data_IF_624846856982
#
_entry.id   IF_624846856982
#
_cell.length_a   1.000
_cell.length_b   1.000
_cell.length_c   1.000
_cell.angle_alpha   90.00
_cell.angle_beta   90.00
_cell.angle_gamma   90.00
#
_symmetry.space_group_name_H-M   'P 1'
#
loop_
_entity.id
_entity.type
_entity.pdbx_description
1 polymer ?
#
# COMPACT_ATOMS: atom_id res chain seq x y z
N UNK A 1 12.25 0.96 16.95
CA UNK A 1 11.90 2.19 16.49
C UNK A 1 10.27 1.54 16.43
N UNK A 2 9.35 1.07 16.33
CA UNK A 2 8.34 1.29 15.98
C UNK A 2 7.52 0.89 17.19
N UNK A 3 8.05 -0.34 18.75
CA UNK A 3 7.74 -0.41 19.46
C UNK A 3 8.07 0.80 20.28
N UNK A 4 9.08 1.10 20.46
CA UNK A 4 9.50 2.45 21.57
C UNK A 4 8.12 3.65 21.03
N UNK A 5 7.94 4.13 19.35
CA UNK A 5 6.82 5.08 19.76
C UNK A 5 5.46 4.70 19.68
N UNK A 6 5.18 3.66 19.41
CA UNK A 6 4.52 2.88 20.12
C UNK A 6 4.12 3.17 21.67
N UNK A 7 4.64 2.41 22.48
CA UNK A 7 5.16 3.36 23.96
C UNK A 7 5.03 4.94 24.29
N UNK A 8 5.50 5.51 23.51
CA UNK A 8 5.53 6.79 23.45
C UNK A 8 3.89 7.38 23.50
N UNK A 9 3.41 6.77 21.97
CA UNK A 9 1.52 6.73 22.35
C UNK A 9 1.10 6.55 23.14
N UNK A 10 1.06 5.40 23.81
CA UNK A 10 0.16 4.64 24.74
C UNK A 10 0.69 5.72 25.82
N UNK A 11 1.95 6.24 26.28
CA UNK A 11 1.94 7.26 27.90
C UNK A 11 1.09 8.36 27.57
N UNK A 12 1.04 9.01 26.27
CA UNK A 12 0.27 10.19 25.93
C UNK A 12 -0.59 9.89 25.99
N UNK A 13 -1.29 8.71 25.52
CA UNK A 13 -2.88 8.81 25.81
C UNK A 13 -3.08 8.31 27.60
N UNK A 14 -2.35 7.81 27.75
CA UNK A 14 -3.03 7.62 29.75
C UNK A 14 -2.50 8.78 29.88
N UNK A 15 -1.49 9.20 30.05
CA UNK A 15 -1.47 11.08 30.69
C UNK A 15 -2.38 11.76 30.41
N UNK A 16 -3.34 11.69 29.17
CA UNK A 16 -4.66 12.31 29.06
C UNK A 16 -5.45 12.16 29.43
N UNK A 17 -5.91 10.94 29.43
CA UNK A 17 -6.71 10.04 30.19
C UNK A 17 -6.86 10.51 31.64
N UNK A 18 -5.70 10.28 32.48
CA UNK A 18 -5.38 10.47 34.02
C UNK A 18 -4.84 12.36 34.13
N UNK A 19 -4.75 12.83 33.19
CA UNK A 19 -4.50 14.64 33.26
C UNK A 19 -4.97 14.96 34.87
N UNK A 20 -6.21 14.84 34.62
CA UNK A 20 -7.18 15.19 36.19
C UNK A 20 -6.18 14.65 37.57
N UNK A 21 -6.01 13.76 37.71
CA UNK A 21 -4.89 12.65 38.60
C UNK A 21 -4.04 13.69 39.04
N UNK A 22 -3.01 13.94 37.26
CA UNK A 22 -1.49 14.03 37.01
C UNK A 22 -1.69 15.16 37.45
N UNK A 23 -2.61 16.23 37.86
CA UNK A 23 -2.53 17.50 37.80
C UNK A 23 -1.99 18.64 36.85
N UNK A 24 -1.92 17.89 35.54
CA UNK A 24 -1.70 18.01 33.93
C UNK A 24 -2.22 18.51 33.20
N UNK A 25 -2.65 20.03 32.53
CA UNK A 25 -3.65 19.71 32.06
C UNK A 25 -3.79 19.11 30.37
N UNK A 26 -4.89 18.43 30.28
CA UNK A 26 -5.13 17.50 29.29
C UNK A 26 -4.68 17.67 27.95
N UNK A 27 -4.75 18.80 26.93
CA UNK A 27 -4.06 18.98 26.11
C UNK A 27 -3.02 19.31 25.65
N UNK A 28 -2.01 19.70 27.17
CA UNK A 28 -0.52 19.29 27.09
C UNK A 28 0.57 18.18 26.25
N UNK A 29 -0.37 16.72 26.78
CA UNK A 29 0.60 15.54 26.43
C UNK A 29 0.62 15.64 24.88
N UNK A 30 -1.03 15.23 24.29
CA UNK A 30 -0.79 15.16 23.07
C UNK A 30 0.00 16.05 21.96
N UNK A 31 0.31 17.75 22.28
CA UNK A 31 1.23 18.61 21.73
C UNK A 31 2.35 17.86 22.37
N UNK A 32 3.03 18.35 22.82
CA UNK A 32 4.58 17.81 23.58
C UNK A 32 5.09 16.22 22.50
N UNK A 33 3.76 15.18 22.64
CA UNK A 33 4.33 14.04 21.65
C UNK A 33 4.17 14.33 20.32
N UNK A 34 3.30 15.04 19.40
CA UNK A 34 3.42 15.95 18.32
C UNK A 34 4.99 16.62 18.53
N UNK A 35 5.44 17.31 19.07
CA UNK A 35 6.46 18.29 19.21
C UNK A 35 7.75 17.66 19.06
N UNK A 36 7.85 16.66 20.16
CA UNK A 36 8.90 15.12 20.18
C UNK A 36 8.60 14.38 18.82
N UNK A 37 7.91 13.96 18.23
CA UNK A 37 7.77 13.26 17.00
C UNK A 37 8.54 13.98 15.88
N UNK A 38 8.00 15.49 15.92
CA UNK A 38 9.03 16.33 14.51
C UNK A 38 10.13 16.99 15.09
N UNK A 39 10.55 16.50 16.37
CA UNK A 39 12.07 17.01 16.38
C UNK A 39 12.52 15.87 16.33
N UNK A 40 11.77 13.89 16.53
CA UNK A 40 12.72 13.18 16.63
C UNK A 40 12.75 13.14 15.28
N UNK A 41 12.21 13.26 13.47
CA UNK A 41 12.34 13.29 12.25
C UNK A 41 13.20 14.17 11.84
N UNK A 42 13.14 15.25 12.42
CA UNK A 42 14.03 16.65 11.35
C UNK A 42 15.10 16.60 12.60
N UNK A 43 16.14 15.98 13.77
CA UNK A 43 16.80 15.96 13.85
C UNK A 43 18.24 15.74 13.80
N UNK A 44 19.14 16.66 13.34
CA UNK A 44 20.12 16.74 12.70
C UNK A 44 21.43 15.54 12.82
N UNK A 45 21.19 14.99 14.26
CA UNK A 45 22.24 14.41 14.94
C UNK A 45 22.15 13.04 14.25
N UNK A 46 23.28 12.45 13.80
CA UNK A 46 23.72 11.02 13.42
C UNK A 46 22.93 9.95 13.92
N UNK A 47 22.52 9.86 15.49
CA UNK A 47 21.16 9.26 16.02
C UNK A 47 20.61 8.66 15.36
N UNK A 48 20.09 7.34 15.55
CA UNK A 48 18.33 7.29 15.46
C UNK A 48 18.03 7.27 13.80
N UNK A 49 19.13 6.05 13.54
CA UNK A 49 18.65 5.83 12.21
C UNK A 49 18.20 7.55 11.23
N UNK A 50 19.35 8.21 11.39
CA UNK A 50 19.72 9.30 10.12
C UNK A 50 19.84 9.22 9.01
N UNK A 51 20.33 8.20 8.47
CA UNK A 51 20.27 7.97 6.80
C UNK A 51 18.22 7.93 6.77
N UNK A 52 17.48 6.87 7.88
CA UNK A 52 16.18 6.96 6.76
C UNK A 52 15.32 8.38 7.25
N UNK A 53 15.86 8.56 8.35
CA UNK A 53 14.63 10.41 8.60
C UNK A 53 15.33 10.76 7.39
N UNK A 54 16.73 11.39 7.36
CA UNK A 54 16.62 12.21 6.12
C UNK A 54 16.40 11.60 4.72
N UNK A 55 16.47 10.48 4.19
CA UNK A 55 15.59 9.73 3.17
C UNK A 55 14.31 9.99 3.08
N UNK A 56 13.64 9.88 4.37
CA UNK A 56 12.02 10.27 4.23
C UNK A 56 12.06 11.86 4.09
N UNK A 57 12.42 12.73 4.99
CA UNK A 57 12.33 14.32 5.22
C UNK A 57 12.52 14.40 3.51
N UNK A 58 13.45 14.14 2.50
CA UNK A 58 13.76 13.80 0.84
C UNK A 58 12.81 13.73 0.17
N UNK A 59 12.67 12.64 0.22
CA UNK A 59 11.06 12.31 -0.46
C UNK A 59 9.92 12.83 -0.08
N UNK A 60 9.72 13.16 0.81
CA UNK A 60 8.43 14.18 1.46
C UNK A 60 8.27 15.55 1.13
N UNK A 61 9.88 15.82 0.63
CA UNK A 61 9.96 17.18 0.40
C UNK A 61 9.81 16.93 -1.02
N UNK A 62 10.37 16.65 -2.06
CA UNK A 62 9.59 16.47 -3.32
C UNK A 62 8.34 15.66 -3.42
N UNK A 63 7.42 15.18 -3.13
CA UNK A 63 6.34 14.53 -2.90
C UNK A 63 5.74 16.59 -2.75
N UNK A 64 5.96 16.54 -2.06
CA UNK A 64 5.37 18.64 -1.58
C UNK A 64 5.92 19.28 -2.42
N UNK A 65 6.88 19.63 -3.21
CA UNK A 65 6.98 20.18 -3.97
C UNK A 65 6.93 19.89 -5.59
N UNK A 66 6.16 19.05 -6.03
CA UNK A 66 5.58 18.55 -7.12
C UNK A 66 4.41 19.52 -7.51
N UNK A 67 4.66 19.63 -9.16
CA UNK A 67 5.52 19.17 -9.96
C UNK A 67 7.35 19.51 -10.44
N UNK A 68 7.54 20.09 -9.31
CA UNK A 68 8.99 20.80 -9.79
C UNK A 68 10.50 19.58 -10.17
N UNK A 69 10.46 18.50 -9.42
CA UNK A 69 11.62 17.75 -9.30
C UNK A 69 11.13 16.34 -10.71
N UNK A 70 12.22 15.78 -10.89
CA UNK A 70 12.28 14.45 -11.41
C UNK A 70 11.34 13.37 -10.33
N UNK A 71 10.46 12.32 -11.13
CA UNK A 71 9.47 11.63 -9.90
C UNK A 71 10.08 10.20 -10.11
N UNK A 72 10.66 9.83 -9.28
CA UNK A 72 11.26 8.10 -8.89
C UNK A 72 10.14 7.35 -8.02
N UNK A 73 10.28 6.11 -8.34
CA UNK A 73 9.22 5.12 -7.76
C UNK A 73 8.98 5.37 -6.19
N UNK A 74 9.95 5.56 -5.41
CA UNK A 74 10.25 6.00 -3.81
C UNK A 74 9.11 7.66 -3.77
N UNK A 75 9.33 8.40 -4.81
CA UNK A 75 8.27 9.50 -4.67
C UNK A 75 7.15 9.45 -4.75
N UNK A 76 6.33 8.99 -5.92
CA UNK A 76 4.96 8.58 -6.11
C UNK A 76 4.49 7.21 -4.62
N UNK A 77 5.14 6.43 -4.72
CA UNK A 77 5.17 5.35 -3.62
C UNK A 77 5.09 6.30 -2.13
N UNK A 78 5.57 7.06 -1.70
CA UNK A 78 5.51 7.90 -0.72
C UNK A 78 4.11 8.51 -0.47
N UNK A 79 4.26 9.29 -1.62
CA UNK A 79 2.86 10.15 -1.97
C UNK A 79 1.39 9.24 -2.08
N UNK A 80 1.41 8.40 -2.03
CA UNK A 80 0.09 7.16 -2.28
C UNK A 80 -0.40 6.73 -0.82
N UNK A 81 1.09 6.66 0.24
CA UNK A 81 0.66 6.52 1.58
C UNK A 81 -0.27 7.66 2.18
N UNK A 82 0.46 9.23 1.81
CA UNK A 82 -0.02 10.40 1.99
C UNK A 82 -1.81 10.27 1.41
N UNK A 83 -2.16 9.46 0.65
CA UNK A 83 -3.78 9.69 -0.07
C UNK A 83 -4.45 8.91 1.52
N UNK A 84 -3.87 7.80 1.85
CA UNK A 84 -4.43 7.26 3.27
C UNK A 84 -4.38 8.00 4.51
N UNK A 85 -4.19 8.83 4.33
CA UNK A 85 -3.13 9.94 5.71
C UNK A 85 -4.23 11.09 5.94
N UNK A 86 -5.00 11.25 4.65
CA UNK A 86 -6.26 12.14 4.88
C UNK A 86 -6.30 12.72 5.64
N UNK A 87 -6.75 12.27 6.78
CA UNK A 87 -7.02 12.28 8.10
C UNK A 87 -6.71 13.44 8.70
N UNK A 88 -5.02 12.97 8.62
CA UNK A 88 -3.62 13.67 9.85
C UNK A 88 -3.64 15.23 9.13
N UNK A 89 -3.69 15.15 7.52
CA UNK A 89 -3.95 16.40 7.13
C UNK A 89 -4.69 17.36 7.37
N UNK A 90 -6.34 17.20 7.40
CA UNK A 90 -7.69 17.62 8.01
C UNK A 90 -7.19 17.79 9.75
N UNK A 91 -6.60 17.03 10.48
CA UNK A 91 -6.48 17.39 12.01
C UNK A 91 -5.21 18.18 11.93
N UNK A 92 -4.07 18.20 11.34
CA UNK A 92 -3.45 18.96 11.30
C UNK A 92 -3.88 21.24 11.23
N UNK A 93 -4.94 20.78 10.57
CA UNK A 93 -5.56 22.19 10.40
C UNK A 93 -6.47 22.20 11.67
N UNK A 94 -6.92 21.41 12.25
CA UNK A 94 -7.50 21.43 13.36
C UNK A 94 -7.19 21.58 14.77
N UNK A 95 -5.67 20.88 14.60
CA UNK A 95 -4.74 21.39 15.82
C UNK A 95 -4.42 22.63 15.64
N UNK A 96 -3.88 22.71 14.70
CA UNK A 96 -3.51 24.37 14.67
C UNK A 96 -4.32 25.15 15.54
N UNK A 97 -5.64 25.40 14.73
CA UNK A 97 -6.65 26.55 15.16
C UNK A 97 -7.40 25.91 16.78
N UNK A 98 -7.34 24.81 17.03
CA UNK A 98 -7.48 24.62 18.45
C UNK A 98 -6.27 25.61 19.59
N UNK A 99 -4.86 24.89 19.46
CA UNK A 99 -4.21 25.49 19.98
C UNK A 99 -4.38 27.40 19.72
N UNK A 100 -4.21 27.87 18.98
CA UNK A 100 -4.42 28.99 18.86
C UNK A 100 -5.56 29.87 19.61
N UNK A 101 -6.90 29.14 19.49
CA UNK A 101 -7.87 29.62 19.68
C UNK A 101 -8.98 28.98 21.39
N UNK A 102 -7.83 28.22 21.72
CA UNK A 102 -8.26 27.58 23.23
C UNK A 102 -7.05 28.41 24.11
N UNK A 103 -7.27 29.24 24.84
CA UNK A 103 -6.44 29.71 25.96
C UNK A 103 -5.96 28.61 27.12
N UNK A 104 -7.03 27.56 27.60
CA UNK A 104 -6.14 27.12 28.47
C UNK A 104 -6.94 25.41 28.39
N UNK A 105 -5.77 24.65 28.33
CA UNK A 105 -5.63 23.71 27.54
C UNK A 105 -6.16 21.88 28.46
N UNK A 106 -6.15 23.03 30.07
CA UNK A 106 -7.01 21.88 30.67
C UNK A 106 -8.50 21.70 30.27
N UNK A 107 -9.40 22.40 29.33
CA UNK A 107 -10.89 22.20 29.24
C UNK A 107 -11.06 22.42 27.59
N UNK A 108 -11.54 21.99 26.92
CA UNK A 108 -12.09 21.88 25.46
C UNK A 108 -12.81 22.88 25.07
N UNK A 109 -12.48 23.54 24.60
CA UNK A 109 -13.49 24.98 23.83
C UNK A 109 -14.38 23.87 22.62
N UNK A 110 -15.54 24.49 22.23
CA UNK A 110 -16.56 23.94 21.21
C UNK A 110 -15.58 23.40 20.47
N UNK A 111 -15.66 21.70 20.42
CA UNK A 111 -15.01 20.63 19.31
C UNK A 111 -15.13 21.27 17.85
N UNK A 112 -16.49 21.66 17.69
CA UNK A 112 -16.93 22.15 16.25
C UNK A 112 -16.41 23.43 15.60
N UNK A 113 -16.00 24.20 16.81
CA UNK A 113 -15.71 25.71 16.13
C UNK A 113 -14.42 25.98 15.10
N UNK A 114 -13.38 24.79 15.41
CA UNK A 114 -12.65 25.01 14.31
C UNK A 114 -12.95 24.24 12.80
N UNK A 115 -14.09 23.44 13.16
CA UNK A 115 -14.52 22.46 11.77
C UNK A 115 -15.52 23.46 11.01
N UNK A 116 -15.97 24.48 11.60
CA UNK A 116 -17.29 24.75 11.09
C UNK A 116 -16.69 26.10 10.23
N UNK A 117 -15.83 26.93 11.27
CA UNK A 117 -15.21 28.12 10.94
C UNK A 117 -13.72 28.07 10.21
N UNK A 118 -13.40 27.02 9.95
CA UNK A 118 -12.10 27.32 9.14
C UNK A 118 -12.55 25.90 7.98
N UNK A 119 -13.54 25.66 7.52
CA UNK A 119 -14.32 24.36 6.41
C UNK A 119 -13.01 24.46 5.44
N UNK A 120 -13.54 26.09 4.65
CA UNK A 120 -12.44 25.46 3.45
C UNK A 120 -10.95 25.30 3.54
N UNK A 121 -10.62 25.96 4.55
CA UNK A 121 -8.95 25.45 4.49
C UNK A 121 -9.48 23.34 5.19
N UNK A 122 -10.32 23.70 6.25
CA UNK A 122 -9.86 22.08 5.85
C UNK A 122 -10.15 21.42 4.53
N UNK A 123 -11.08 21.85 3.94
CA UNK A 123 -11.18 21.17 2.55
C UNK A 123 -10.07 21.09 1.52
N UNK A 124 -9.24 22.27 1.91
CA UNK A 124 -8.09 22.49 1.10
C UNK A 124 -7.28 21.73 1.41
N UNK A 125 -6.64 21.29 2.75
CA UNK A 125 -5.89 20.54 3.49
C UNK A 125 -6.31 18.59 3.39
N UNK A 126 -7.65 18.73 3.26
CA UNK A 126 -7.69 17.08 2.77
C UNK A 126 -7.57 16.90 0.88
N UNK A 127 -7.85 18.13 0.04
CA UNK A 127 -7.51 18.04 -1.09
C UNK A 127 -5.95 17.77 -1.45
N UNK A 128 -5.32 18.23 -0.51
CA UNK A 128 -3.25 18.14 -0.71
C UNK A 128 -3.22 16.58 -0.91
N UNK A 129 -3.14 15.87 -0.26
CA UNK A 129 -2.65 14.81 -0.78
C UNK A 129 -3.26 13.98 -1.81
N UNK A 130 -4.07 13.71 -2.78
CA UNK A 130 -4.48 13.51 -3.73
C UNK A 130 -3.91 14.59 -5.04
N UNK A 131 -3.54 16.25 -4.93
CA UNK A 131 -3.06 17.50 -4.95
C UNK A 131 -1.67 16.87 -5.38
N UNK A 132 -1.06 15.87 -4.78
CA UNK A 132 0.88 15.56 -4.89
C UNK A 132 0.41 14.39 -5.80
N UNK A 133 -0.30 14.01 -5.91
CA UNK A 133 0.09 12.39 -6.50
C UNK A 133 -0.99 12.56 -8.10
N UNK A 134 -1.49 13.90 -8.60
CA UNK A 134 -2.26 14.15 -9.28
C UNK A 134 -0.89 15.47 -10.12
N UNK A 135 0.00 16.24 -9.80
CA UNK A 135 0.74 16.82 -10.37
C UNK A 135 2.28 15.77 -10.62
N UNK A 136 2.23 15.12 -9.64
CA UNK A 136 3.79 14.21 -10.01
C UNK A 136 2.56 13.04 -10.78
N UNK A 137 1.87 12.50 -11.52
CA UNK A 137 1.27 12.47 -12.59
C UNK A 137 1.11 12.96 -13.90
N UNK A 138 0.96 14.07 -13.89
CA UNK A 138 1.27 15.60 -14.87
C UNK A 138 2.80 15.55 -15.27
N UNK A 139 4.04 15.32 -14.32
CA UNK A 139 5.28 15.78 -14.40
C UNK A 139 5.92 14.42 -14.82
N UNK A 140 5.41 12.83 -14.82
CA UNK A 140 6.01 11.80 -15.38
C UNK A 140 4.90 11.78 -16.60
N UNK A 141 4.03 12.47 -16.65
CA UNK A 141 3.45 12.28 -18.44
C UNK A 141 4.45 13.45 -18.99
N UNK A 142 4.40 14.48 -18.13
CA UNK A 142 5.38 15.48 -19.74
C UNK A 142 6.98 15.18 -19.77
N UNK A 143 7.58 14.14 -18.88
CA UNK A 143 8.61 13.59 -19.06
C UNK A 143 9.15 12.26 -19.83
N UNK A 144 8.26 11.21 -19.86
CA UNK A 144 8.45 10.13 -20.42
C UNK A 144 6.99 10.01 -21.91
N UNK A 145 6.28 11.52 -22.12
CA UNK A 145 5.12 11.34 -22.93
C UNK A 145 4.23 10.23 -23.28
N UNK A 146 4.32 8.97 -22.07
CA UNK A 146 3.30 8.23 -22.13
C UNK A 146 1.90 8.13 -21.77
N UNK A 147 0.87 8.64 -22.81
CA UNK A 147 0.04 8.82 -21.79
C UNK A 147 -0.87 7.66 -20.69
N UNK A 148 -0.80 6.51 -21.14
CA UNK A 148 -0.92 5.33 -20.16
C UNK A 148 0.74 4.82 -19.28
N UNK A 149 0.94 4.94 -18.18
CA UNK A 149 -0.18 4.92 -17.17
C UNK A 149 -0.90 6.13 -16.72
N UNK A 150 -0.06 7.68 -17.08
CA UNK A 150 0.53 8.54 -16.22
C UNK A 150 -0.92 9.19 -16.16
N UNK A 151 -1.47 9.90 -17.15
CA UNK A 151 -2.40 10.25 -17.87
C UNK A 151 -4.22 10.04 -16.68
N UNK A 152 -3.76 8.63 -17.17
CA UNK A 152 -4.87 7.82 -16.70
C UNK A 152 -5.39 7.89 -15.00
N UNK A 153 -3.90 7.69 -14.61
CA UNK A 153 -3.65 7.68 -12.84
C UNK A 153 -3.97 9.33 -12.80
N UNK A 154 -3.46 10.26 -13.41
CA UNK A 154 -3.76 11.59 -13.22
C UNK A 154 -5.53 11.92 -12.95
N UNK A 155 -6.37 11.39 -13.91
CA UNK A 155 -7.92 11.41 -13.64
C UNK A 155 -8.35 10.45 -12.29
N UNK A 156 -7.62 9.42 -12.16
CA UNK A 156 -7.93 8.62 -10.64
C UNK A 156 -7.97 9.86 -10.15
N UNK A 157 -6.71 10.81 -9.76
CA UNK A 157 -6.62 11.28 -8.57
C UNK A 157 -7.96 12.68 -8.77
N UNK A 158 -7.92 13.18 -10.03
CA UNK A 158 -9.01 14.09 -10.10
C UNK A 158 -10.05 13.47 -9.25
N UNK A 159 -10.91 12.47 -9.36
CA UNK A 159 -12.37 11.86 -9.35
C UNK A 159 -12.24 12.41 -7.79
N UNK A 160 -11.29 12.16 -6.82
CA UNK A 160 -11.40 12.44 -5.51
C UNK A 160 -11.47 14.13 -5.21
N UNK A 161 -11.05 14.62 -5.93
CA UNK A 161 -11.31 16.06 -5.96
C UNK A 161 -12.99 16.48 -5.79
N UNK A 162 -13.20 15.71 -6.75
CA UNK A 162 -15.06 15.85 -6.85
C UNK A 162 -15.64 15.63 -5.78
N UNK A 163 -15.31 14.46 -5.12
CA UNK A 163 -15.74 13.69 -3.81
C UNK A 163 -15.28 14.66 -2.67
N UNK A 164 -14.12 15.34 -2.72
CA UNK A 164 -13.87 15.96 -1.46
C UNK A 164 -14.63 17.33 -1.20
N UNK A 165 -14.78 18.44 -2.69
CA UNK A 165 -15.77 19.04 -3.07
C UNK A 165 -17.46 19.14 -2.39
N UNK A 166 -17.84 18.38 -2.90
CA UNK A 166 -19.23 17.94 -3.08
C UNK A 166 -19.40 17.60 -1.38
N UNK A 167 -18.61 16.73 -0.83
CA UNK A 167 -18.58 16.46 0.78
C UNK A 167 -18.65 17.46 1.19
N UNK A 168 -18.11 19.07 1.12
CA UNK A 168 -17.50 20.01 1.57
C UNK A 168 -19.00 21.33 1.50
N UNK A 169 -19.43 21.10 0.10
CA UNK A 169 -20.76 22.00 0.11
C UNK A 169 -21.45 21.11 0.56
N UNK A 170 -21.91 19.68 0.78
CA UNK A 170 -23.36 19.25 1.33
C UNK A 170 -23.06 19.39 2.60
N UNK A 171 -21.98 20.02 3.41
CA UNK A 171 -22.17 20.32 4.70
C UNK A 171 -22.52 21.67 5.14
N UNK A 172 -22.07 22.69 4.28
CA UNK A 172 -22.25 24.11 3.23
C UNK A 172 -23.49 24.49 3.71
N UNK A 173 -24.08 23.70 2.65
CA UNK A 173 -25.66 24.13 2.14
C UNK A 173 -26.73 23.20 3.19
N UNK A 174 -26.15 22.43 4.68
CA UNK A 174 -26.81 21.42 4.98
C UNK A 174 -28.47 22.16 5.23
N UNK A 175 -27.80 23.34 5.94
CA UNK A 175 -29.14 23.85 6.64
C UNK A 175 -30.24 24.87 5.52
N UNK A 176 -29.92 24.79 4.30
CA UNK A 176 -30.67 25.26 3.26
C UNK A 176 -32.05 24.47 2.41
N UNK A 177 -31.45 23.61 2.88
CA UNK A 177 -32.39 22.05 1.86
C UNK A 177 -32.94 21.04 3.50
N UNK A 178 -33.93 20.85 2.78
CA UNK A 178 -34.93 20.06 4.07
C UNK A 178 -34.25 18.72 3.98
N UNK A 179 -33.87 17.77 4.88
CA UNK A 179 -33.50 16.50 5.30
C UNK A 179 -33.58 15.84 3.96
N UNK A 180 -32.40 15.12 3.65
CA UNK A 180 -32.61 14.46 2.03
C UNK A 180 -32.92 14.73 1.28
N UNK A 181 -33.38 16.10 0.79
CA UNK A 181 -33.13 16.70 -0.89
C UNK A 181 -32.06 17.54 -1.20
N UNK A 182 -30.55 17.77 -0.06
CA UNK A 182 -29.76 18.35 -0.47
C UNK A 182 -28.93 17.82 -1.66
N UNK A 183 -29.24 18.45 -2.71
CA UNK A 183 -28.23 18.11 -4.21
C UNK A 183 -27.07 17.89 -3.87
N UNK A 184 -26.15 18.67 -3.46
CA UNK A 184 -24.68 18.06 -2.99
C UNK A 184 -24.24 16.87 -2.40
N UNK A 185 -25.35 16.64 -1.34
CA UNK A 185 -25.47 14.97 -0.96
C UNK A 185 -25.27 14.23 -2.06
N UNK A 186 -26.53 14.15 -2.87
CA UNK A 186 -26.16 13.15 -4.40
C UNK A 186 -25.28 13.38 -5.48
N UNK A 187 -24.39 14.66 -5.44
CA UNK A 187 -23.42 14.55 -6.18
C UNK A 187 -21.97 13.98 -5.46
N UNK A 188 -21.91 14.32 -4.07
CA UNK A 188 -21.30 13.93 -2.75
C UNK A 188 -20.92 11.74 -3.25
N UNK A 189 -22.33 11.27 -2.92
CA UNK A 189 -22.81 9.82 -3.21
C UNK A 189 -21.53 9.50 -4.58
N UNK A 190 -22.51 9.93 -5.61
CA UNK A 190 -22.32 10.27 -7.28
C UNK A 190 -20.42 10.36 -7.05
N UNK A 191 -20.15 10.94 -6.82
CA UNK A 191 -18.68 11.22 -6.82
C UNK A 191 -17.67 10.52 -6.11
N UNK A 192 -17.88 10.13 -4.65
CA UNK A 192 -17.32 9.15 -3.94
C UNK A 192 -17.66 7.83 -4.88
N UNK A 193 -18.45 7.33 -5.45
CA UNK A 193 -18.55 6.19 -5.81
C UNK A 193 -17.69 5.63 -6.83
N UNK A 194 -17.39 6.44 -7.80
CA UNK A 194 -17.13 7.13 -9.04
C UNK A 194 -15.40 6.69 -9.00
N UNK A 195 -15.00 7.19 -7.78
CA UNK A 195 -14.12 7.51 -6.99
C UNK A 195 -13.21 6.08 -6.61
N UNK A 196 -14.00 5.97 -5.82
CA UNK A 196 -14.02 4.63 -4.80
C UNK A 196 -13.70 3.57 -6.02
N UNK A 197 -15.02 3.22 -7.09
CA UNK A 197 -15.16 2.17 -8.04
C UNK A 197 -13.47 2.37 -9.05
N UNK A 198 -13.18 3.46 -9.08
CA UNK A 198 -11.76 3.43 -9.69
C UNK A 198 -10.61 3.73 -9.30
N UNK A 199 -10.36 3.40 -8.44
CA UNK A 199 -9.25 3.43 -7.56
C UNK A 199 -8.72 1.84 -6.57
N UNK A 200 -10.15 1.39 -6.64
CA UNK A 200 -10.16 -0.17 -6.49
C UNK A 200 -9.82 -1.19 -7.42
N UNK A 201 -10.12 -0.57 -8.66
CA UNK A 201 -10.18 -1.31 -10.23
C UNK A 201 -8.69 -1.16 -10.46
N UNK A 202 -7.88 0.28 -9.91
CA UNK A 202 -6.56 0.49 -10.26
C UNK A 202 -5.71 -0.51 -9.15
N UNK A 203 -6.40 -0.40 -7.70
CA UNK A 203 -5.54 -1.29 -6.94
C UNK A 203 -5.05 -2.78 -7.40
N UNK A 204 -6.39 -3.59 -7.49
CA UNK A 204 -6.15 -4.15 -8.22
C UNK A 204 -5.50 -5.00 -10.13
N UNK A 205 -5.85 -3.67 -10.74
CA UNK A 205 -5.31 -4.24 -12.26
C UNK A 205 -3.85 -3.79 -12.22
N UNK A 206 -3.62 -2.20 -11.46
CA UNK A 206 -2.51 -1.81 -12.00
C UNK A 206 -1.57 -2.08 -10.90
N UNK A 207 -1.46 -1.52 -9.59
CA UNK A 207 -0.93 -1.53 -8.55
C UNK A 207 -0.18 -3.31 -8.28
N UNK A 208 -1.43 -4.03 -8.09
CA UNK A 208 -0.80 -5.24 -8.00
C UNK A 208 -0.58 -6.19 -9.17
N UNK A 209 -1.15 -5.46 -9.96
CA UNK A 209 -1.12 -6.66 -11.36
C UNK A 209 -1.66 -8.02 -11.59
N UNK A 210 -3.26 -7.88 -10.95
CA UNK A 210 -3.97 -9.20 -10.54
C UNK A 210 -4.96 -8.95 -11.75
N UNK A 211 -6.15 -10.19 -11.86
CA UNK A 211 -6.35 -10.72 -13.00
C UNK A 211 -5.90 -10.55 -14.73
N UNK A 212 -4.58 -11.34 -14.68
CA UNK A 212 -4.02 -11.69 -15.59
C UNK A 212 -4.48 -13.02 -16.40
N UNK A 213 -5.09 -12.48 -17.73
CA UNK A 213 -5.46 -13.46 -18.53
C UNK A 213 -4.88 -15.25 -18.47
N UNK A 214 -3.45 -14.78 -18.77
CA UNK A 214 -2.47 -16.14 -18.83
C UNK A 214 -2.34 -16.76 -16.98
N UNK A 215 -3.20 -16.03 -15.59
CA UNK A 215 -2.94 -16.89 -14.93
C UNK A 215 -3.32 -18.02 -14.43
N UNK A 216 -3.15 -18.99 -15.77
CA UNK A 216 -2.99 -20.91 -15.18
C UNK A 216 -4.02 -21.33 -14.29
N UNK A 217 -3.13 -21.76 -13.32
CA UNK A 217 -4.36 -22.33 -11.85
C UNK A 217 -4.51 -21.78 -10.83
N UNK A 218 -4.24 -20.24 -11.16
CA UNK A 218 -4.33 -19.43 -10.11
C UNK A 218 -5.30 -18.38 -10.48
N UNK A 219 -6.74 -18.89 -10.36
CA UNK A 219 -7.77 -18.10 -10.95
C UNK A 219 -8.39 -16.51 -10.29
N UNK A 220 -7.87 -15.64 -10.99
CA UNK A 220 -8.12 -14.43 -10.70
C UNK A 220 -7.04 -13.64 -10.24
N UNK A 221 -5.73 -14.25 -10.27
CA UNK A 221 -4.33 -13.80 -9.68
C UNK A 221 -3.63 -13.57 -11.15
N UNK A 222 -2.01 -13.60 -11.14
CA UNK A 222 -1.32 -13.80 -11.99
C UNK A 222 -0.50 -15.19 -11.80
N UNK A 223 0.42 -15.52 -13.06
CA UNK A 223 1.20 -16.30 -13.33
C UNK A 223 2.17 -16.64 -11.82
N UNK A 224 2.92 -15.64 -11.90
CA UNK A 224 4.18 -15.56 -10.50
C UNK A 224 3.72 -15.00 -9.44
N UNK A 225 3.55 -15.71 -8.06
CA UNK A 225 2.89 -15.49 -7.17
C UNK A 225 4.71 -15.58 -6.30
N UNK A 226 4.96 -14.68 -5.58
CA UNK A 226 5.98 -14.77 -4.16
C UNK A 226 5.48 -15.29 -2.98
N UNK A 227 4.46 -14.96 -2.73
CA UNK A 227 3.59 -14.79 -1.47
C UNK A 227 3.03 -16.59 -1.17
N UNK A 228 3.64 -17.57 -0.20
CA UNK A 228 3.04 -19.26 -0.86
C UNK A 228 1.90 -19.32 -0.88
N UNK A 229 1.07 -18.73 0.47
CA UNK A 229 -0.46 -18.61 0.62
C UNK A 229 -1.34 -17.89 -0.20
N UNK A 230 -2.09 -18.26 -1.04
CA UNK A 230 -3.02 -17.78 -2.11
C UNK A 230 -4.27 -16.98 -1.59
N UNK A 231 -4.83 -17.78 -0.39
CA UNK A 231 -5.28 -16.66 0.90
C UNK A 231 -5.01 -15.29 0.84
N UNK A 232 -3.85 -15.36 0.81
CA UNK A 232 -3.27 -13.85 1.51
C UNK A 232 -3.64 -12.34 0.29
N UNK A 233 -3.75 -13.39 -1.30
CA UNK A 233 -4.01 -12.38 -2.22
C UNK A 233 -5.95 -12.64 -2.00
N UNK A 234 -6.65 -12.83 -1.90
CA UNK A 234 -8.14 -12.85 -1.71
C UNK A 234 -8.57 -12.33 -0.66
N UNK A 235 -7.92 -12.15 0.79
CA UNK A 235 -8.24 -11.45 1.57
C UNK A 235 -7.87 -9.65 1.35
N UNK A 236 -6.73 -9.55 0.81
CA UNK A 236 -6.23 -7.85 0.55
C UNK A 236 -7.42 -8.17 -0.78
N UNK A 237 -7.79 -8.30 -1.84
CA UNK A 237 -8.90 -8.55 -2.51
C UNK A 237 -10.10 -7.68 -1.79
N UNK A 238 -10.70 -8.44 -1.37
CA UNK A 238 -11.82 -8.27 -0.16
C UNK A 238 -11.70 -7.18 0.67
N UNK A 239 -10.79 -7.00 1.78
CA UNK A 239 -10.36 -5.73 2.64
C UNK A 239 -9.93 -5.04 2.13
N UNK A 240 -9.19 -4.69 0.83
CA UNK A 240 -9.41 -3.56 0.18
C UNK A 240 -10.78 -3.00 -0.41
N UNK A 241 -11.72 -4.23 -0.76
CA UNK A 241 -12.66 -3.72 -1.16
C UNK A 241 -13.26 -2.88 -0.04
N UNK A 242 -14.05 -3.82 1.07
CA UNK A 242 -14.65 -3.52 2.03
C UNK A 242 -14.33 -2.28 3.00
N UNK A 243 -12.99 -2.03 2.99
CA UNK A 243 -12.50 -0.20 3.58
C UNK A 243 -12.57 0.46 2.38
N UNK A 244 -12.52 0.43 1.02
CA UNK A 244 -12.49 1.57 -0.04
C UNK A 244 -14.37 1.85 0.04
N UNK A 245 -15.14 1.34 0.13
CA UNK A 245 -16.20 1.61 0.71
C UNK A 245 -16.67 1.97 2.01
N UNK A 246 -15.54 2.19 2.75
CA UNK A 246 -15.54 2.52 4.58
C UNK A 246 -16.19 3.90 4.95
N UNK A 247 -16.48 5.07 3.66
CA UNK A 247 -17.16 6.32 3.55
C UNK A 247 -18.80 5.72 3.39
N UNK A 248 -19.38 4.75 2.88
CA UNK A 248 -20.31 4.55 2.53
C UNK A 248 -21.41 4.14 4.59
N UNK A 249 -20.59 2.92 4.30
CA UNK A 249 -20.74 3.06 6.14
C UNK A 249 -20.50 4.26 7.07
N UNK A 250 -19.27 5.17 6.98
CA UNK A 250 -19.71 6.34 7.60
C UNK A 250 -21.08 6.66 8.04
N UNK A 251 -21.61 7.19 6.18
CA UNK A 251 -22.93 7.89 6.07
C UNK A 251 -23.70 6.92 6.97
N UNK A 252 -23.90 5.92 6.52
CA UNK A 252 -25.27 4.57 6.64
C UNK A 252 -25.08 4.81 8.51
N UNK A 253 -24.47 4.78 9.18
CA UNK A 253 -24.34 4.60 10.45
C UNK A 253 -24.45 5.26 11.54
N UNK A 254 -24.37 6.71 10.82
CA UNK A 254 -24.51 7.75 11.01
C UNK A 254 -25.71 8.88 11.14
N UNK A 255 -25.81 8.59 9.75
CA UNK A 255 -27.74 8.88 9.43
C UNK A 255 -28.12 7.94 10.32
N UNK A 256 -28.54 6.65 10.04
CA UNK A 256 -29.30 6.11 11.21
C UNK A 256 -29.27 6.01 12.91
N UNK A 257 -28.16 6.82 13.29
CA UNK A 257 -28.00 7.44 14.68
C UNK A 257 -27.19 6.43 15.85
N UNK A 258 -26.62 5.57 14.88
CA UNK A 258 -26.60 4.27 15.39
C UNK A 258 -24.68 4.75 16.27
N UNK A 259 -24.07 5.45 15.59
CA UNK A 259 -22.60 5.73 15.98
C UNK A 259 -22.34 7.35 15.16
N UNK A 260 -21.98 8.07 16.28
CA UNK A 260 -21.01 9.48 16.01
C UNK A 260 -19.87 9.54 14.96
N UNK A 261 -19.98 10.58 13.72
CA UNK A 261 -19.36 10.58 13.02
C UNK A 261 -17.77 10.31 13.24
N UNK A 262 -17.45 11.15 14.75
CA UNK A 262 -16.17 11.25 15.10
C UNK A 262 -15.59 9.60 15.64
N UNK A 263 -16.50 9.18 16.04
CA UNK A 263 -16.41 7.81 16.70
C UNK A 263 -16.12 7.20 15.24
N UNK A 264 -16.90 6.83 14.47
CA UNK A 264 -16.69 6.24 12.94
C UNK A 264 -15.14 6.61 12.06
N UNK A 265 -15.01 7.81 12.14
CA UNK A 265 -13.27 8.38 12.06
C UNK A 265 -12.42 7.93 12.77
N UNK A 266 -12.29 7.65 14.08
CA UNK A 266 -11.35 6.91 14.61
C UNK A 266 -11.34 5.62 14.42
N UNK A 267 -12.05 5.11 14.12
CA UNK A 267 -12.23 3.21 13.69
C UNK A 267 -11.48 3.34 12.74
N UNK A 268 -12.15 3.99 11.13
CA UNK A 268 -12.05 3.51 10.27
C UNK A 268 -10.45 4.72 9.59
N UNK A 269 -9.98 5.48 10.39
CA UNK A 269 -8.48 6.10 9.80
C UNK A 269 -7.53 5.31 10.48
N UNK A 270 -7.51 3.77 11.68
CA UNK A 270 -6.84 3.23 11.71
C UNK A 270 -6.73 1.75 10.62
N UNK A 271 -7.89 1.45 10.24
CA UNK A 271 -8.23 0.79 8.98
C UNK A 271 -7.75 1.07 7.71
N UNK A 272 -7.96 2.65 7.92
CA UNK A 272 -7.12 3.21 5.81
C UNK A 272 -5.69 2.87 6.03
N UNK A 273 -5.27 2.58 6.94
CA UNK A 273 -3.63 2.74 7.13
C UNK A 273 -3.06 1.36 7.20
N UNK A 274 -4.50 -0.04 7.69
CA UNK A 274 -4.04 -0.96 7.52
C UNK A 274 -4.19 -1.43 6.06
N UNK A 275 -4.84 -1.20 5.52
CA UNK A 275 -5.35 -1.55 4.01
C UNK A 275 -4.54 -0.79 3.21
N UNK A 276 -3.03 0.34 3.59
CA UNK A 276 -2.98 0.62 2.73
C UNK A 276 -1.28 -0.10 3.15
N UNK A 277 -0.97 -0.83 4.20
CA UNK A 277 0.16 -1.76 4.65
C UNK A 277 -0.20 -2.85 3.77
N UNK A 278 -1.59 -3.19 3.79
CA UNK A 278 -1.49 -4.83 2.62
C UNK A 278 -0.86 -4.24 1.31
N UNK A 279 -1.86 -3.11 0.84
CA UNK A 279 -1.18 -2.87 -0.42
C UNK A 279 -0.03 -2.51 -0.93
N UNK A 280 0.79 -2.24 0.02
CA UNK A 280 1.86 -1.76 -0.22
C UNK A 280 3.38 -3.33 0.13
N UNK A 281 2.99 -4.34 0.36
CA UNK A 281 2.93 -5.51 0.18
C UNK A 281 3.06 -6.08 -1.16
N UNK A 282 1.90 -5.66 -1.98
CA UNK A 282 1.19 -6.54 -3.12
C UNK A 282 1.57 -5.57 -4.48
N UNK A 283 1.86 -4.19 -3.72
CA UNK A 283 2.64 -3.25 -4.45
C UNK A 283 4.57 -3.35 -4.59
N UNK A 284 4.99 -3.45 -3.80
CA UNK A 284 6.42 -3.96 -3.55
C UNK A 284 6.47 -5.23 -4.75
N UNK A 285 5.49 -6.51 -4.35
CA UNK A 285 5.86 -7.60 -4.99
C UNK A 285 5.80 -7.45 -6.69
N UNK A 286 4.57 -7.02 -6.96
CA UNK A 286 4.47 -6.62 -8.26
C UNK A 286 5.34 -5.58 -9.14
N UNK A 287 6.08 -4.70 -8.00
CA UNK A 287 7.56 -3.92 -8.96
C UNK A 287 8.15 -4.62 -9.08
N UNK A 288 8.40 -5.63 -8.03
CA UNK A 288 10.04 -6.63 -8.07
C UNK A 288 9.70 -7.70 -9.40
N UNK A 289 8.36 -8.27 -9.53
CA UNK A 289 8.27 -9.26 -10.58
C UNK A 289 8.38 -8.10 -12.01
N UNK A 290 7.76 -7.16 -12.00
CA UNK A 290 8.27 -6.15 -13.18
C UNK A 290 9.67 -5.82 -13.41
N UNK A 291 9.99 -5.68 -12.46
CA UNK A 291 11.99 -5.33 -12.70
C UNK A 291 12.55 -7.08 -13.15
N UNK A 292 11.93 -7.69 -12.46
CA UNK A 292 12.49 -9.30 -12.85
C UNK A 292 12.64 -9.23 -14.03
N UNK A 293 11.35 -9.15 -14.73
CA UNK A 293 11.01 -9.69 -15.98
C UNK A 293 11.20 -8.41 -16.75
N UNK A 294 12.13 -7.47 -16.54
CA UNK A 294 12.63 -6.66 -17.57
C UNK A 294 14.12 -6.49 -17.54
N UNK A 295 14.62 -7.53 -16.84
CA UNK A 295 16.31 -8.02 -16.13
C UNK A 295 17.19 -6.30 -15.77
N UNK A 296 16.15 -6.09 -15.08
CA UNK A 296 16.95 -4.59 -14.60
C UNK A 296 17.12 -5.37 -12.42
N UNK A 297 16.33 -6.38 -12.38
CA UNK A 297 16.79 -7.22 -11.15
C UNK A 297 17.02 -8.53 -11.61
N UNK A 298 18.44 -8.84 -11.22
CA UNK A 298 18.32 -10.99 -11.06
C UNK A 298 17.53 -11.89 -9.79
N UNK A 299 17.09 -12.41 -10.30
CA UNK A 299 16.43 -13.43 -9.70
C UNK A 299 17.56 -14.65 -8.96
N UNK A 300 17.38 -14.40 -7.98
CA UNK A 300 18.79 -15.61 -7.40
C UNK A 300 18.19 -17.32 -8.02
N UNK A 301 19.12 -17.36 -9.00
CA UNK A 301 19.40 -18.35 -9.50
C UNK A 301 19.39 -19.29 -9.16
N UNK A 302 18.50 -20.75 -7.83
CA UNK A 302 18.71 -21.57 -7.65
C UNK A 302 19.40 -22.27 -8.60
N UNK A 303 20.71 -22.69 -8.70
CA UNK A 303 21.35 -23.53 -9.18
C UNK A 303 21.50 -24.73 -8.12
N UNK A 304 20.42 -25.79 -8.93
CA UNK A 304 20.10 -26.58 -7.69
C UNK A 304 22.15 -27.28 -7.85
N UNK A 305 22.52 -27.85 -6.64
CA UNK A 305 24.23 -27.82 -6.92
C UNK A 305 23.47 -29.11 -7.60
N UNK A 306 24.85 -30.09 -9.15
CA UNK A 306 24.79 -30.38 -9.91
C UNK A 306 25.00 -31.49 -8.99
N UNK A 307 24.12 -32.70 -8.98
CA UNK A 307 24.56 -34.50 -8.50
C UNK A 307 25.78 -34.77 -9.40
N UNK A 308 26.59 -35.78 -9.04
CA UNK A 308 27.64 -36.33 -9.41
C UNK A 308 27.09 -37.16 -10.83
N UNK A 309 26.05 -37.63 -10.20
CA UNK A 309 25.20 -38.55 -11.39
C UNK A 309 24.80 -37.24 -12.99
N UNK A 310 24.39 -36.42 -12.63
CA UNK A 310 24.41 -35.11 -13.78
C UNK A 310 25.57 -35.05 -14.51
N UNK A 311 26.48 -34.31 -13.60
CA UNK A 311 28.12 -34.46 -14.73
C UNK A 311 28.33 -35.79 -15.16
N UNK A 312 28.30 -36.99 -14.47
CA UNK A 312 28.74 -38.16 -15.24
C UNK A 312 27.92 -38.32 -16.46
N UNK A 313 26.60 -37.87 -16.79
CA UNK A 313 25.92 -37.67 -17.36
C UNK A 313 26.08 -37.03 -18.71
N UNK A 314 26.12 -35.74 -18.27
CA UNK A 314 26.59 -34.61 -19.05
C UNK A 314 27.96 -34.89 -19.65
N UNK A 315 29.08 -35.38 -19.39
CA UNK A 315 30.68 -36.24 -20.13
C UNK A 315 30.14 -36.93 -20.68
N UNK A 316 29.33 -37.67 -20.61
CA UNK A 316 28.39 -39.02 -21.54
C UNK A 316 28.11 -38.09 -22.91
N UNK A 317 27.37 -37.20 -22.75
CA UNK A 317 26.29 -36.45 -23.52
C UNK A 317 27.69 -35.73 -24.75
N UNK A 318 28.55 -35.27 -24.16
CA UNK A 318 29.94 -34.58 -24.53
C UNK A 318 30.76 -36.21 -25.84
N UNK A 319 30.83 -37.00 -24.95
CA UNK A 319 31.84 -37.53 -26.14
C UNK A 319 30.93 -38.49 -26.85
N UNK A 320 29.54 -38.25 -26.94
CA UNK A 320 29.01 -38.78 -27.82
C UNK A 320 29.06 -38.60 -29.74
N UNK A 321 29.74 -39.65 -30.19
CA UNK A 321 30.51 -39.07 -31.69
C UNK A 321 29.11 -38.25 -32.69
N UNK A 322 27.70 -38.64 -32.25
CA UNK A 322 26.75 -38.42 -33.00
C UNK A 322 26.85 -36.63 -32.61
N UNK A 323 27.06 -36.43 -31.34
CA UNK A 323 26.66 -35.02 -30.58
C UNK A 323 25.49 -34.69 -29.99
N UNK A 324 25.13 -33.95 -29.30
CA UNK A 324 23.70 -33.85 -28.38
C UNK A 324 22.81 -32.99 -29.41
N UNK A 325 21.64 -33.83 -29.81
CA UNK A 325 20.20 -33.50 -30.56
C UNK A 325 19.35 -32.98 -29.71
N UNK A 326 19.41 -32.02 -29.76
CA UNK A 326 18.32 -30.66 -28.88
C UNK A 326 17.15 -30.90 -29.10
N UNK A 327 16.70 -31.81 -30.26
CA UNK A 327 15.29 -31.59 -30.78
C UNK A 327 14.48 -33.07 -30.72
N UNK A 328 14.40 -33.86 -29.71
CA UNK A 328 13.10 -34.72 -29.62
C UNK A 328 12.09 -34.19 -29.47
N UNK A 329 10.94 -34.36 -30.62
CA UNK A 329 9.26 -34.79 -30.29
C UNK A 329 9.34 -35.72 -29.38
N UNK A 330 8.22 -35.29 -27.90
CA UNK A 330 8.33 -35.94 -26.96
C UNK A 330 7.49 -37.48 -27.79
N UNK A 331 8.18 -38.74 -27.66
CA UNK A 331 7.38 -39.95 -27.78
C UNK A 331 7.53 -40.97 -26.78
N UNK A 332 6.73 -41.08 -26.03
CA UNK A 332 6.28 -42.15 -24.98
C UNK A 332 7.93 -42.88 -23.72
N UNK A 333 8.40 -41.97 -23.13
CA UNK A 333 9.26 -42.34 -22.56
C UNK A 333 9.30 -43.43 -21.46
N UNK A 334 8.01 -44.20 -21.42
CA UNK A 334 7.71 -44.95 -20.11
C UNK A 334 8.30 -46.10 -20.71
N UNK A 335 8.54 -46.48 -21.92
CA UNK A 335 8.53 -48.27 -22.65
C UNK A 335 9.90 -48.79 -22.30
N UNK A 336 10.88 -47.41 -22.87
CA UNK A 336 12.11 -47.61 -21.96
C UNK A 336 13.00 -48.15 -20.81
N UNK A 337 12.46 -47.18 -19.93
CA UNK A 337 12.90 -46.89 -18.22
C UNK A 337 12.81 -48.68 -18.02
N UNK A 338 11.50 -49.35 -18.41
CA UNK A 338 11.23 -50.71 -17.94
C UNK A 338 12.34 -51.75 -18.81
N UNK A 339 12.77 -51.88 -19.78
CA UNK A 339 13.93 -52.44 -20.62
C UNK A 339 15.34 -52.52 -20.37
N UNK A 340 15.71 -51.16 -19.62
CA UNK A 340 16.82 -51.06 -19.28
C UNK A 340 16.79 -51.48 -17.62
N UNK A 341 15.88 -51.44 -17.02
CA UNK A 341 16.15 -51.63 -15.44
C UNK A 341 16.28 -53.26 -15.48
N UNK A 342 15.28 -54.18 -16.60
CA UNK A 342 15.38 -55.62 -16.58
C UNK A 342 16.93 -55.82 -17.15
N UNK A 343 17.55 -55.42 -17.96
CA UNK A 343 18.77 -55.39 -18.94
C UNK A 343 20.26 -55.03 -17.46
N UNK A 344 19.62 -54.34 -16.72
CA UNK A 344 20.54 -54.02 -15.44
C UNK A 344 20.80 -55.30 -14.17
N UNK A 345 19.52 -56.16 -14.15
CA UNK A 345 19.32 -56.74 -13.09
C UNK A 345 19.43 -58.68 -13.66
N UNK A 346 19.99 -58.80 -14.88
CA UNK A 346 20.25 -60.37 -15.32
C UNK A 346 21.82 -60.58 -15.32
N UNK A 347 23.01 -59.78 -14.84
CA UNK A 347 23.92 -60.29 -14.85
C UNK A 347 25.24 -59.92 -13.57
N UNK A 348 24.52 -61.18 -12.92
CA UNK A 348 25.14 -61.19 -11.57
C UNK A 348 25.87 -62.77 -11.80
N UNK A 349 27.23 -63.02 -12.23
CA UNK A 349 28.04 -64.10 -12.08
C UNK A 349 29.01 -64.08 -11.25
N UNK A 350 29.53 -63.57 -9.71
CA UNK A 350 29.99 -63.47 -9.12
C UNK A 350 30.98 -65.17 -9.57
N UNK A 351 32.14 -64.61 -10.12
CA UNK A 351 33.45 -65.78 -9.90
C UNK A 351 34.28 -65.20 -8.82
N UNK A 352 34.49 -65.81 -7.52
CA UNK A 352 35.97 -66.20 -6.65
C UNK A 352 35.28 -67.22 -5.11
N UNK A 353 35.53 -68.09 -5.14
CA UNK A 353 36.27 -68.75 -4.43
C UNK A 353 36.77 -70.20 -5.07
N UNK A 354 38.26 -70.12 -4.77
CA UNK A 354 39.15 -71.57 -4.49
C UNK A 354 40.05 -70.90 -4.66
N UNK A 355 40.96 -70.84 -3.44
CA UNK A 355 42.49 -71.06 -2.74
C UNK A 355 42.81 -71.34 -1.26
N UNK A 356 42.39 -72.34 -1.04
CA UNK A 356 43.20 -73.34 -0.10
C UNK A 356 42.34 -74.68 0.78
#
# INVERSE_FOLDING_TARGET
>A
MAAIFGVLWSVSVLSFLYSDRLGVPAYANPLVLLIVMLLFVVNPTKTFRHEARFWTLRVLGKAFMAPLFYVSFADFWVADQLNSLTTLFTDTQYLICFYMTNPNWSVGVDSNYCVVNFLGIRTFMACLPPWFRFAQCLRRYRDTKEAFPHIINAVKYSTSFFAIIFSTLSKVYANDYASGENPFLYLWIVSSLISSCYAYTWDIKLDWGLFDSKAGDNKFLREEIVYPSVWFYYFGIFEDFVLRFGWAFLISLTEMGFALENNMITILAPLEVFRRFMWNFFRLENEHLNNCGKFRAVRDISVAPLDTSDQTLIVRMMDDEDGVSNRRKRKNTTKRREIEAKFILGEGESTDDMDT
#
